data_IF_051392962318
#
_entry.id   IF_051392962318
#
_cell.length_a   1.000
_cell.length_b   1.000
_cell.length_c   1.000
_cell.angle_alpha   90.00
_cell.angle_beta   90.00
_cell.angle_gamma   90.00
#
_symmetry.space_group_name_H-M   'P 1'
#
loop_
_entity.id
_entity.type
_entity.pdbx_description
1 polymer ?
#
# COMPACT_ATOMS: atom_id res chain seq x y z
N UNK A 1 18.73 15.25 -6.19
CA UNK A 1 19.14 13.97 -6.76
C UNK A 1 18.96 13.34 -5.42
N UNK A 2 20.03 13.55 -4.66
CA UNK A 2 19.92 12.54 -3.23
C UNK A 2 18.50 12.22 -2.54
N UNK A 3 18.14 13.68 -2.17
CA UNK A 3 16.63 13.92 -1.47
C UNK A 3 15.56 13.29 -2.67
N UNK A 4 15.32 13.38 -3.84
CA UNK A 4 14.73 12.54 -4.47
C UNK A 4 14.82 10.84 -4.51
N UNK A 5 16.06 10.34 -4.47
CA UNK A 5 16.56 9.51 -3.91
C UNK A 5 15.96 8.69 -2.90
N UNK A 6 16.47 9.40 -1.97
CA UNK A 6 15.81 9.07 -0.11
C UNK A 6 14.12 9.05 -0.15
N UNK A 7 13.46 9.94 -0.89
CA UNK A 7 11.65 10.00 -1.01
C UNK A 7 11.38 8.89 -1.66
N UNK A 8 12.23 7.64 -2.26
CA UNK A 8 11.40 6.78 -2.74
C UNK A 8 11.96 5.43 -2.39
N UNK A 9 13.03 5.54 -1.59
CA UNK A 9 13.46 4.27 -0.84
C UNK A 9 12.17 3.83 -0.07
N UNK A 10 12.42 2.20 0.01
CA UNK A 10 11.31 1.54 0.44
C UNK A 10 11.17 1.66 1.85
N UNK A 11 10.13 2.15 2.17
CA UNK A 11 9.68 2.67 4.03
C UNK A 11 7.89 2.58 3.59
N UNK A 12 7.46 2.53 4.91
CA UNK A 12 6.16 2.47 5.44
C UNK A 12 5.60 3.59 4.51
N UNK A 13 4.57 3.37 3.65
CA UNK A 13 4.00 4.66 3.28
C UNK A 13 2.31 4.75 3.32
N UNK A 14 1.39 5.63 3.18
CA UNK A 14 0.10 5.88 3.45
C UNK A 14 -0.44 5.59 2.02
N UNK A 15 -1.28 4.22 1.74
CA UNK A 15 -1.98 3.66 1.10
C UNK A 15 -3.55 3.75 0.79
N UNK A 16 -4.25 3.59 0.53
CA UNK A 16 -5.88 3.51 0.14
C UNK A 16 -5.71 1.64 -0.15
N UNK A 17 -6.18 0.98 1.09
CA UNK A 17 -6.40 -0.28 0.36
C UNK A 17 -8.32 -0.38 0.74
N UNK A 18 -8.55 -1.68 -0.33
CA UNK A 18 -9.84 -2.16 -0.67
C UNK A 18 -10.18 -3.27 0.47
N UNK A 19 -11.21 -2.70 1.48
CA UNK A 19 -11.32 -3.92 2.39
C UNK A 19 -11.98 -4.90 1.83
N UNK A 20 -12.51 -5.23 1.23
CA UNK A 20 -13.26 -6.36 0.47
C UNK A 20 -12.52 -7.54 -0.15
N UNK A 21 -11.32 -6.65 -0.83
CA UNK A 21 -9.89 -7.97 -1.53
C UNK A 21 -9.52 -7.92 -0.26
N UNK A 22 -9.27 -7.59 1.10
CA UNK A 22 -8.12 -8.24 1.77
C UNK A 22 -8.63 -8.92 2.68
N UNK A 23 -10.05 -8.67 2.97
CA UNK A 23 -10.93 -10.14 3.46
C UNK A 23 -11.51 -10.96 2.63
N UNK A 24 -11.43 -10.93 1.47
CA UNK A 24 -11.47 -11.67 0.20
C UNK A 24 -13.42 -12.15 0.64
N UNK A 25 -13.67 -10.80 0.48
CA UNK A 25 -15.04 -11.18 0.79
C UNK A 25 -15.97 -11.54 -0.23
N UNK A 26 -17.15 -11.84 0.32
CA UNK A 26 -18.40 -12.38 -1.16
C UNK A 26 -18.84 -11.80 -1.80
N UNK A 27 -19.23 -11.84 -3.09
CA UNK A 27 -19.87 -10.68 -3.72
C UNK A 27 -20.91 -9.96 -2.99
N UNK A 28 -21.91 -10.42 -1.59
CA UNK A 28 -23.18 -9.97 -1.15
C UNK A 28 -22.49 -9.25 0.45
N UNK A 29 -21.27 -8.95 -0.18
CA UNK A 29 -20.57 -8.24 1.92
C UNK A 29 -20.46 -6.82 1.13
N UNK A 30 -20.45 -6.00 1.77
CA UNK A 30 -19.93 -4.96 1.56
C UNK A 30 -20.06 -3.93 2.48
N UNK A 31 -18.82 -3.16 2.60
CA UNK A 31 -17.44 -2.62 3.45
C UNK A 31 -18.11 -1.13 3.44
N UNK A 32 -18.19 0.10 4.65
CA UNK A 32 -18.66 1.58 4.12
C UNK A 32 -17.44 1.91 5.43
N UNK A 33 -16.73 2.88 5.24
CA UNK A 33 -16.21 2.55 3.35
C UNK A 33 -15.27 1.62 3.31
N UNK A 34 -15.58 1.17 2.00
CA UNK A 34 -15.14 0.67 0.75
C UNK A 34 -13.48 0.40 0.98
N UNK A 35 -12.71 1.63 1.19
CA UNK A 35 -11.15 1.60 1.05
C UNK A 35 -10.93 2.37 2.81
N UNK A 36 -10.00 1.97 2.93
CA UNK A 36 -9.38 2.31 4.29
C UNK A 36 -7.92 3.11 4.46
N UNK A 37 -7.62 3.95 5.12
CA UNK A 37 -6.08 4.70 5.28
C UNK A 37 -5.35 3.37 5.49
N UNK A 38 -4.00 2.92 5.02
CA UNK A 38 -3.02 2.13 5.89
C UNK A 38 -1.50 2.40 5.71
N UNK A 39 -0.85 2.23 6.75
CA UNK A 39 0.78 2.24 6.18
C UNK A 39 0.75 1.02 5.79
N UNK A 40 1.61 0.69 4.38
CA UNK A 40 2.38 -0.37 3.98
C UNK A 40 3.00 -0.55 3.29
N UNK A 41 4.31 -1.30 3.23
CA UNK A 41 5.71 -1.11 2.68
C UNK A 41 5.62 -0.49 1.18
N UNK A 42 6.17 -0.03 0.47
CA UNK A 42 6.10 0.90 -0.79
C UNK A 42 7.30 1.51 -1.21
N UNK A 43 7.76 2.06 -2.28
CA UNK A 43 8.95 2.59 -2.89
C UNK A 43 9.93 1.36 -3.63
N UNK A 44 11.17 2.36 -3.64
CA UNK A 44 12.15 1.07 -4.37
C UNK A 44 13.45 0.33 -3.67
N UNK A 45 13.78 -0.64 -3.93
CA UNK A 45 14.96 -1.38 -3.12
C UNK A 45 16.11 -0.71 -3.71
N UNK A 46 17.62 -1.11 -3.71
CA UNK A 46 18.46 -0.72 -4.14
C UNK A 46 18.86 -1.48 -5.19
N UNK A 47 18.06 -3.13 -4.96
CA UNK A 47 18.54 -4.10 -6.13
C UNK A 47 16.88 -4.47 -6.42
N UNK A 48 16.44 -4.74 -7.87
CA UNK A 48 14.91 -5.20 -8.30
C UNK A 48 14.83 -6.84 -7.67
N UNK A 49 15.91 -7.49 -7.09
CA UNK A 49 15.93 -8.95 -6.93
C UNK A 49 15.51 -9.40 -5.34
N UNK A 50 15.60 -7.83 -4.80
CA UNK A 50 15.37 -8.08 -3.30
C UNK A 50 13.97 -7.98 -2.53
#
# INVERSE_FOLDING_TARGET
>A
IQTEWRNTLCMPRQVCLDVGKEFGAATNTFYKPPCVSVYRCGGCCNSEEQ
#
